data_IF_078060156279
#
_entry.id   IF_078060156279
#
_cell.length_a   1.000
_cell.length_b   1.000
_cell.length_c   1.000
_cell.angle_alpha   90.00
_cell.angle_beta   90.00
_cell.angle_gamma   90.00
#
_symmetry.space_group_name_H-M   'P 1'
#
loop_
_entity.id
_entity.type
_entity.pdbx_description
1 polymer ?
#
# COMPACT_ATOMS: atom_id res chain seq x y z
N UNK A 1 -60.85 -8.28 65.70
CA UNK A 1 -61.00 -9.14 64.79
C UNK A 1 -60.05 -8.51 63.49
N UNK A 2 -58.72 -9.72 63.32
CA UNK A 2 -58.14 -10.06 61.67
C UNK A 2 -58.55 -9.58 60.74
N UNK A 3 -57.23 -9.35 59.72
CA UNK A 3 -56.39 -10.41 59.10
C UNK A 3 -55.43 -9.20 59.19
N UNK A 4 -54.36 -10.07 58.89
CA UNK A 4 -52.72 -9.92 58.22
C UNK A 4 -52.56 -10.49 57.45
N UNK A 5 -52.18 -9.90 55.83
CA UNK A 5 -51.94 -10.48 54.94
C UNK A 5 -50.43 -10.65 54.19
N UNK A 6 -50.06 -11.90 54.35
CA UNK A 6 -48.83 -12.09 54.03
C UNK A 6 -48.61 -11.88 52.42
N UNK A 7 -47.35 -12.36 52.19
CA UNK A 7 -46.48 -11.83 51.00
C UNK A 7 -46.77 -13.03 49.83
N UNK A 8 -46.85 -12.55 48.71
CA UNK A 8 -46.69 -13.80 47.10
C UNK A 8 -45.20 -13.89 46.87
N UNK A 9 -45.04 -15.82 46.81
CA UNK A 9 -43.85 -15.90 46.70
C UNK A 9 -44.17 -16.99 45.71
N UNK A 10 -43.05 -17.21 45.06
CA UNK A 10 -43.25 -17.99 43.52
C UNK A 10 -44.05 -19.07 43.59
N UNK A 11 -44.38 -19.98 42.54
CA UNK A 11 -44.55 -21.03 42.01
C UNK A 11 -43.25 -22.50 41.45
N UNK A 12 -43.36 -23.30 42.23
CA UNK A 12 -42.52 -24.72 42.14
C UNK A 12 -43.14 -25.64 42.29
N UNK A 13 -42.84 -27.18 41.38
CA UNK A 13 -41.63 -27.61 40.30
C UNK A 13 -42.23 -28.46 39.66
N UNK A 14 -41.70 -28.68 38.54
CA UNK A 14 -42.53 -30.24 37.97
C UNK A 14 -41.06 -30.72 37.65
N UNK A 15 -39.86 -31.25 38.65
CA UNK A 15 -39.03 -31.99 38.16
C UNK A 15 -38.96 -33.24 39.64
N UNK A 16 -39.27 -34.36 39.14
CA UNK A 16 -38.81 -35.35 39.41
C UNK A 16 -39.02 -36.68 38.14
N UNK A 17 -37.44 -36.80 38.43
CA UNK A 17 -37.06 -37.97 38.17
C UNK A 17 -36.60 -38.27 36.72
N UNK A 18 -35.50 -38.21 35.99
CA UNK A 18 -35.32 -38.63 35.27
C UNK A 18 -33.87 -37.99 34.27
N UNK A 19 -32.75 -38.19 34.66
CA UNK A 19 -31.62 -37.32 33.68
C UNK A 19 -30.79 -38.58 33.51
N UNK A 20 -31.63 -38.94 32.39
CA UNK A 20 -31.08 -39.99 31.17
C UNK A 20 -31.92 -40.63 29.99
N UNK A 21 -31.82 -40.07 28.73
CA UNK A 21 -32.14 -40.57 27.37
C UNK A 21 -32.75 -39.16 26.99
N UNK A 22 -32.14 -37.98 26.83
CA UNK A 22 -32.03 -36.44 25.59
C UNK A 22 -31.13 -36.21 24.95
N UNK A 23 -30.13 -37.59 24.81
CA UNK A 23 -28.92 -37.39 24.31
C UNK A 23 -28.98 -37.43 22.77
N UNK A 24 -30.20 -37.73 21.90
CA UNK A 24 -30.17 -38.63 20.63
C UNK A 24 -30.91 -37.40 19.47
N UNK A 25 -31.64 -36.61 20.20
CA UNK A 25 -32.58 -35.68 19.30
C UNK A 25 -32.57 -34.13 19.23
N UNK A 26 -31.22 -34.09 19.44
CA UNK A 26 -30.43 -32.92 18.98
C UNK A 26 -29.21 -32.85 17.82
N UNK A 27 -29.16 -34.16 17.53
CA UNK A 27 -28.17 -34.35 16.26
C UNK A 27 -28.29 -34.80 15.17
N UNK A 28 -29.21 -34.33 14.90
CA UNK A 28 -30.25 -34.74 13.43
C UNK A 28 -30.05 -32.96 12.76
N UNK A 29 -30.39 -32.09 13.09
CA UNK A 29 -29.86 -31.24 12.33
C UNK A 29 -29.14 -30.01 12.42
N UNK A 30 -27.38 -30.43 12.70
CA UNK A 30 -26.54 -29.98 12.99
C UNK A 30 -25.30 -30.59 11.87
N UNK A 31 -26.20 -30.31 10.33
CA UNK A 31 -25.19 -31.10 9.17
C UNK A 31 -25.77 -30.70 7.71
N UNK A 32 -26.28 -29.22 7.35
CA UNK A 32 -26.02 -28.58 6.40
C UNK A 32 -26.04 -27.17 6.83
N UNK A 33 -24.72 -26.96 7.69
CA UNK A 33 -24.05 -25.71 7.47
C UNK A 33 -23.42 -25.81 6.27
N UNK A 34 -24.01 -25.70 4.83
CA UNK A 34 -22.75 -25.70 4.02
C UNK A 34 -22.01 -24.90 4.34
N UNK A 35 -20.43 -25.47 4.55
CA UNK A 35 -19.34 -24.19 4.83
C UNK A 35 -18.99 -23.75 3.15
N UNK A 36 -19.65 -22.69 3.19
CA UNK A 36 -19.46 -21.94 2.07
C UNK A 36 -17.77 -22.21 1.97
N UNK A 37 -17.59 -22.75 0.70
CA UNK A 37 -16.06 -22.94 0.70
C UNK A 37 -15.80 -21.27 -0.17
N UNK A 38 -15.49 -20.05 0.43
CA UNK A 38 -15.41 -18.87 0.52
C UNK A 38 -13.82 -19.09 0.04
N UNK A 39 -13.79 -19.14 -1.29
CA UNK A 39 -12.45 -19.12 -2.23
C UNK A 39 -11.99 -17.76 -2.64
N UNK A 40 -11.07 -17.88 -1.22
CA UNK A 40 -10.17 -16.38 -1.59
C UNK A 40 -10.10 -15.79 -2.53
N UNK A 41 -11.14 -15.37 -2.84
CA UNK A 41 -10.85 -14.23 -4.03
C UNK A 41 -9.55 -13.41 -3.76
N UNK A 42 -8.08 -14.04 -4.76
CA UNK A 42 -7.29 -13.34 -4.61
C UNK A 42 -7.22 -11.70 -5.71
N UNK A 43 -7.80 -10.96 -5.37
CA UNK A 43 -7.94 -9.31 -5.49
C UNK A 43 -6.71 -9.25 -5.69
N UNK A 44 -6.34 -8.47 -7.05
CA UNK A 44 -5.14 -8.39 -7.30
C UNK A 44 -5.26 -6.75 -7.77
N UNK A 45 -4.28 -5.53 -7.01
CA UNK A 45 -4.29 -4.28 -8.07
C UNK A 45 -4.08 -4.45 -9.23
N UNK A 46 -5.79 -3.82 -9.87
CA UNK A 46 -4.94 -3.64 -11.21
C UNK A 46 -5.19 -2.17 -11.87
N UNK A 47 -4.70 -0.90 -11.85
CA UNK A 47 -5.17 0.39 -12.08
C UNK A 47 -5.16 0.49 -13.86
N UNK A 48 -6.01 1.24 -14.39
CA UNK A 48 -6.48 1.57 -15.47
C UNK A 48 -4.70 2.27 -16.22
N UNK A 49 -4.21 3.02 -15.24
CA UNK A 49 -3.08 3.60 -15.57
C UNK A 49 -1.98 2.89 -14.79
N UNK A 50 -1.25 1.94 -15.34
CA UNK A 50 -0.27 1.31 -14.47
C UNK A 50 1.37 2.53 -14.64
N UNK A 51 1.09 3.67 -13.26
CA UNK A 51 2.32 4.52 -13.28
C UNK A 51 3.33 3.59 -12.84
N UNK A 52 3.39 2.52 -12.14
CA UNK A 52 4.79 1.77 -11.95
C UNK A 52 4.91 1.51 -13.28
N UNK A 53 4.73 1.13 -14.28
CA UNK A 53 5.04 0.73 -15.07
C UNK A 53 6.18 1.77 -15.98
N UNK A 54 5.35 2.87 -16.16
CA UNK A 54 5.69 4.32 -16.47
C UNK A 54 6.52 4.61 -15.74
N UNK A 55 6.83 4.66 -14.63
CA UNK A 55 7.56 5.31 -13.79
C UNK A 55 9.12 4.75 -14.02
N UNK A 56 9.33 3.07 -14.41
CA UNK A 56 10.89 2.68 -15.18
C UNK A 56 10.79 3.26 -16.37
N UNK A 57 9.65 3.71 -17.23
CA UNK A 57 10.35 4.08 -18.65
C UNK A 57 11.00 5.98 -18.86
N UNK A 58 10.49 6.90 -17.58
CA UNK A 58 11.08 7.88 -17.02
C UNK A 58 12.28 7.78 -16.43
N UNK A 59 12.23 6.47 -15.87
CA UNK A 59 14.02 6.69 -15.04
C UNK A 59 14.96 5.83 -15.94
N UNK A 60 14.25 5.28 -17.30
CA UNK A 60 15.11 4.64 -18.32
C UNK A 60 15.67 5.61 -19.35
N UNK A 61 14.77 6.95 -19.49
CA UNK A 61 14.84 8.38 -20.13
C UNK A 61 15.83 8.86 -19.70
N UNK A 62 15.94 9.39 -18.02
CA UNK A 62 16.80 9.85 -17.44
C UNK A 62 17.87 9.51 -17.10
N UNK A 63 18.23 7.86 -17.27
CA UNK A 63 19.59 7.14 -17.66
C UNK A 63 20.28 7.42 -19.13
N UNK A 64 19.36 7.42 -19.78
CA UNK A 64 19.55 7.70 -21.05
C UNK A 64 19.88 9.31 -21.78
N UNK A 65 19.41 9.98 -20.88
CA UNK A 65 19.99 11.86 -20.77
C UNK A 65 21.81 11.46 -19.95
N UNK A 66 21.64 10.86 -19.00
CA UNK A 66 22.83 11.15 -18.57
C UNK A 66 23.93 10.21 -19.56
N UNK A 67 23.92 9.12 -20.06
CA UNK A 67 24.98 8.44 -20.84
C UNK A 67 25.12 9.64 -22.11
N UNK A 68 24.21 9.77 -22.76
CA UNK A 68 24.74 10.68 -23.88
C UNK A 68 25.16 12.50 -23.52
N UNK A 69 24.67 12.88 -22.20
CA UNK A 69 25.74 13.95 -21.56
C UNK A 69 27.06 13.91 -21.63
N UNK A 70 27.28 12.58 -20.74
CA UNK A 70 28.50 11.71 -20.42
C UNK A 70 29.42 11.25 -21.63
N UNK A 71 28.89 10.80 -22.18
CA UNK A 71 29.66 10.72 -23.73
C UNK A 71 30.04 11.76 -24.66
N UNK A 72 29.29 13.01 -24.53
CA UNK A 72 29.19 14.50 -25.29
C UNK A 72 30.68 15.14 -24.43
N UNK A 73 30.19 14.96 -22.78
CA UNK A 73 31.74 15.17 -22.06
C UNK A 73 33.17 14.78 -22.08
N UNK A 74 33.11 13.36 -22.93
CA UNK A 74 34.24 12.19 -23.11
C UNK A 74 34.84 12.95 -24.04
N UNK A 75 34.10 13.95 -25.20
CA UNK A 75 34.59 14.59 -26.33
C UNK A 75 34.70 15.61 -26.32
N UNK A 76 34.69 16.58 -24.99
CA UNK A 76 35.28 17.98 -25.00
C UNK A 76 36.22 18.47 -25.20
N UNK A 77 36.44 19.63 -25.71
CA UNK A 77 38.22 19.85 -25.90
C UNK A 77 38.63 20.99 -24.78
N UNK A 78 37.88 21.54 -24.26
CA UNK A 78 37.99 22.51 -23.23
C UNK A 78 37.23 22.53 -22.08
N UNK A 79 37.62 22.71 -20.83
CA UNK A 79 37.20 22.57 -19.26
C UNK A 79 35.71 23.08 -18.88
N UNK A 80 35.33 23.96 -19.79
CA UNK A 80 34.37 24.62 -19.80
C UNK A 80 33.16 23.85 -19.97
N UNK A 81 33.15 23.32 -21.29
CA UNK A 81 32.32 22.28 -22.10
C UNK A 81 32.42 21.18 -21.19
N UNK A 82 33.57 21.10 -20.89
CA UNK A 82 33.05 19.22 -19.77
C UNK A 82 32.43 19.56 -18.76
N UNK A 83 32.73 20.78 -17.89
CA UNK A 83 31.28 20.94 -16.85
C UNK A 83 29.97 20.91 -17.12
N UNK A 84 29.67 22.37 -18.42
CA UNK A 84 28.44 22.56 -18.64
C UNK A 84 27.80 20.71 -19.06
N UNK A 85 28.34 20.12 -19.95
CA UNK A 85 27.89 18.57 -20.31
C UNK A 85 27.83 18.04 -18.85
N UNK A 86 28.92 17.81 -18.10
CA UNK A 86 28.53 17.27 -16.47
C UNK A 86 27.49 18.08 -15.63
N UNK A 87 27.31 19.21 -15.69
CA UNK A 87 26.19 19.60 -15.28
C UNK A 87 24.86 19.46 -15.75
N UNK A 88 24.62 19.20 -17.10
CA UNK A 88 23.12 19.41 -17.68
C UNK A 88 23.27 17.76 -17.92
N UNK A 89 23.76 17.54 -18.18
CA UNK A 89 23.67 15.37 -17.95
C UNK A 89 22.97 15.00 -16.30
N UNK A 90 23.63 15.66 -15.25
CA UNK A 90 23.35 15.31 -14.36
C UNK A 90 22.23 15.77 -13.70
N UNK A 91 21.77 16.91 -14.08
CA UNK A 91 20.53 18.16 -14.11
C UNK A 91 19.35 17.40 -14.39
N UNK A 92 19.57 16.99 -15.61
CA UNK A 92 17.88 15.94 -16.21
C UNK A 92 18.24 15.05 -15.61
N UNK A 93 18.68 14.23 -15.62
CA UNK A 93 19.28 12.78 -15.10
C UNK A 93 18.20 12.90 -14.07
N UNK A 94 18.34 13.40 -12.78
CA UNK A 94 17.82 13.49 -10.98
C UNK A 94 16.25 14.25 -11.24
N UNK A 95 16.26 15.28 -12.67
CA UNK A 95 14.86 15.89 -13.13
C UNK A 95 14.16 14.65 -12.87
N UNK A 96 13.74 13.38 -14.20
CA UNK A 96 13.79 12.15 -14.00
C UNK A 96 13.36 11.47 -13.14
N UNK A 97 14.71 11.50 -12.70
CA UNK A 97 14.28 10.47 -11.72
C UNK A 97 13.39 11.17 -10.47
N UNK A 98 13.59 12.19 -10.35
CA UNK A 98 12.40 12.69 -9.05
C UNK A 98 11.29 12.49 -9.65
N UNK A 99 10.93 12.89 -10.72
CA UNK A 99 9.16 12.54 -11.93
C UNK A 99 9.39 11.15 -11.34
N UNK A 100 9.70 10.06 -11.50
CA UNK A 100 10.20 8.79 -11.53
C UNK A 100 9.45 8.15 -10.12
N UNK A 101 10.01 8.63 -9.77
CA UNK A 101 9.76 8.37 -7.93
C UNK A 101 8.71 8.91 -7.56
N UNK A 102 7.87 10.14 -7.63
CA UNK A 102 6.50 10.91 -7.74
C UNK A 102 5.48 10.01 -8.18
N UNK A 103 5.93 9.32 -9.45
CA UNK A 103 4.82 8.48 -10.03
C UNK A 103 5.22 7.16 -9.96
N UNK A 104 5.89 6.69 -8.97
CA UNK A 104 6.06 5.76 -7.83
C UNK A 104 5.74 5.60 -6.48
N UNK A 105 5.35 6.46 -6.23
CA UNK A 105 4.47 7.31 -4.55
C UNK A 105 3.41 7.27 -5.19
N UNK A 106 2.49 8.00 -6.18
CA UNK A 106 1.48 8.04 -6.79
C UNK A 106 0.40 6.27 -6.65
N UNK A 107 1.27 5.39 -7.66
CA UNK A 107 0.88 4.22 -8.12
C UNK A 107 0.99 3.49 -6.27
N UNK A 108 1.68 3.75 -5.19
CA UNK A 108 1.82 3.27 -4.37
C UNK A 108 1.19 3.64 -3.16
N UNK A 109 0.38 5.18 -3.45
CA UNK A 109 -0.31 5.38 -2.66
C UNK A 109 -2.10 4.88 -3.28
N UNK A 110 -2.08 4.84 -4.40
CA UNK A 110 -3.25 3.98 -4.81
C UNK A 110 -3.51 2.75 -4.62
N UNK A 111 -2.10 1.67 -4.38
CA UNK A 111 -2.47 0.48 -4.23
C UNK A 111 -2.88 0.54 -2.63
N UNK A 112 -1.97 1.50 -1.67
CA UNK A 112 -2.76 1.53 -0.55
C UNK A 112 -3.77 2.13 -0.21
N UNK A 113 -4.77 2.57 -0.75
CA UNK A 113 -6.09 3.21 -0.74
C UNK A 113 -7.00 2.30 -1.12
N UNK A 114 -6.66 1.42 -2.61
CA UNK A 114 -7.20 0.22 -2.59
C UNK A 114 -7.06 -1.09 -1.47
N UNK A 115 -5.42 -1.46 -0.99
CA UNK A 115 -5.53 -2.20 -0.02
C UNK A 115 -6.85 -2.21 1.42
N UNK A 116 -6.89 -0.40 1.75
CA UNK A 116 -7.66 -0.50 2.79
C UNK A 116 -9.35 -0.29 2.27
N UNK A 117 -9.52 -0.23 1.25
CA UNK A 117 -10.80 -0.53 0.67
C UNK A 117 -11.30 -1.53 0.56
N UNK A 118 -10.87 -2.95 0.68
CA UNK A 118 -10.90 -3.92 0.69
C UNK A 118 -10.77 -4.86 1.84
N UNK A 119 -9.92 -4.05 2.86
CA UNK A 119 -9.96 -4.69 4.13
C UNK A 119 -8.30 -5.29 4.24
N UNK A 120 -8.00 -4.91 3.54
CA UNK A 120 -6.22 -5.65 3.66
C UNK A 120 -5.04 -4.43 3.94
N UNK A 121 -4.21 -5.33 4.45
CA UNK A 121 -2.83 -4.45 5.31
C UNK A 121 -2.59 -3.91 4.10
N UNK A 122 -2.22 -2.71 4.36
CA UNK A 122 -1.61 -1.43 3.43
C UNK A 122 -0.08 -1.29 3.53
N UNK A 123 1.01 -1.78 4.82
CA UNK A 123 1.39 -1.22 5.38
C UNK A 123 3.02 -1.33 4.47
N UNK A 124 3.03 -2.24 3.30
CA UNK A 124 3.67 -2.91 2.64
C UNK A 124 3.98 -1.40 1.59
N UNK A 125 2.73 -1.17 1.10
CA UNK A 125 2.49 0.33 -0.14
C UNK A 125 2.61 1.26 0.66
N UNK A 126 2.09 1.69 1.65
CA UNK A 126 2.34 2.94 2.67
C UNK A 126 3.93 2.89 2.82
N UNK A 127 4.81 2.24 3.23
CA UNK A 127 6.24 2.42 3.33
C UNK A 127 6.97 2.82 1.83
N UNK A 128 6.43 1.86 1.00
CA UNK A 128 6.95 2.03 -0.49
C UNK A 128 6.65 3.26 -0.98
N UNK A 129 5.06 4.00 -0.69
CA UNK A 129 5.01 5.43 -1.14
C UNK A 129 5.59 6.47 -0.24
N UNK A 130 5.99 6.53 1.20
CA UNK A 130 6.75 7.31 2.06
C UNK A 130 8.45 7.02 1.39
N UNK A 131 9.07 6.32 1.08
CA UNK A 131 10.48 5.64 0.53
C UNK A 131 10.27 6.67 -0.84
N UNK A 132 9.47 6.63 -1.91
CA UNK A 132 9.85 7.16 -3.13
C UNK A 132 9.22 8.69 -2.87
N UNK A 133 8.74 9.43 -1.91
CA UNK A 133 8.39 10.93 -1.87
C UNK A 133 9.68 10.86 -1.50
N UNK A 134 10.58 10.36 -0.35
CA UNK A 134 11.78 10.94 0.38
C UNK A 134 12.76 11.09 -0.98
N UNK A 135 12.92 10.01 -1.53
CA UNK A 135 13.69 9.93 -2.97
C UNK A 135 13.72 11.07 -3.66
N UNK A 136 12.22 11.32 -4.31
CA UNK A 136 12.12 12.54 -5.39
C UNK A 136 11.77 13.76 -4.34
N UNK A 137 12.72 14.19 -3.49
CA UNK A 137 12.23 15.34 -2.74
C UNK A 137 14.23 15.22 -2.67
N UNK A 138 15.01 13.98 -2.72
CA UNK A 138 15.92 14.48 -2.19
C UNK A 138 16.72 14.32 -3.99
N UNK A 139 16.34 13.94 -4.92
CA UNK A 139 16.87 14.20 -6.01
C UNK A 139 16.44 15.59 -6.42
N UNK A 140 15.54 16.35 -5.82
CA UNK A 140 15.07 17.94 -5.84
C UNK A 140 15.88 18.51 -5.35
N UNK A 141 16.48 18.30 -3.97
CA UNK A 141 17.44 19.14 -3.04
C UNK A 141 18.83 18.94 -3.67
N UNK A 142 19.30 17.69 -4.41
CA UNK A 142 20.26 17.53 -5.05
C UNK A 142 20.66 18.84 -6.13
N UNK A 143 19.42 18.70 -7.10
CA UNK A 143 19.72 19.91 -8.48
C UNK A 143 19.35 21.27 -7.56
N UNK A 144 19.01 21.67 -6.93
CA UNK A 144 18.80 23.24 -6.01
C UNK A 144 19.76 23.05 -5.29
N UNK A 145 20.55 22.11 -4.76
CA UNK A 145 21.59 22.60 -3.71
C UNK A 145 23.07 22.27 -4.63
N UNK A 146 22.94 21.35 -5.32
CA UNK A 146 24.66 21.05 -5.99
C UNK A 146 24.77 21.53 -7.54
N UNK A 147 23.63 21.62 -8.52
CA UNK A 147 23.77 21.42 -9.43
C UNK A 147 23.30 23.07 -10.01
N UNK A 148 22.49 23.70 -8.97
CA UNK A 148 21.66 24.78 -9.50
C UNK A 148 22.81 26.27 -9.38
N UNK A 149 23.56 25.96 -7.97
CA UNK A 149 24.58 27.13 -7.32
C UNK A 149 26.48 26.65 -8.62
N UNK A 150 26.13 25.99 -9.09
CA UNK A 150 27.40 26.03 -9.75
C UNK A 150 27.36 27.00 -10.80
N UNK A 151 26.84 28.13 -11.03
CA UNK A 151 27.42 29.09 -11.66
C UNK A 151 27.96 30.54 -11.69
#
# INVERSE_FOLDING_TARGET
>A
MTKEVAPHSQPIPLFAGGFATVGSEIQNESRIISQQQIEPINLKYSPEVNLRTRSYYVFAIGLTFLIVFMTSAWTATNLMDLVYYFRLGNTLCFFFFAIAFFMNASYSKGKSDWKLSIGQSNSKSTSGMIFSKILGILCILIIVFVFVPMH
#
